data_IF_614658964232
#
_entry.id   IF_614658964232
#
_cell.length_a   1.000
_cell.length_b   1.000
_cell.length_c   1.000
_cell.angle_alpha   90.00
_cell.angle_beta   90.00
_cell.angle_gamma   90.00
#
_symmetry.space_group_name_H-M   'P 1'
#
loop_
_entity.id
_entity.type
_entity.pdbx_description
1 polymer ?
#
# COMPACT_ATOMS: atom_id res chain seq x y z
N UNK A 1 13.80 4.05 15.06
CA UNK A 1 13.29 3.57 16.35
C UNK A 1 12.15 3.17 16.05
N UNK A 2 12.24 1.89 15.82
CA UNK A 2 10.47 0.55 15.96
C UNK A 2 10.91 0.22 17.37
N UNK A 3 9.86 -0.01 17.64
CA UNK A 3 9.37 -1.31 18.82
C UNK A 3 7.95 -1.83 18.66
N UNK A 4 8.07 -2.92 19.32
CA UNK A 4 7.23 -4.42 19.22
C UNK A 4 6.59 -4.92 20.76
N UNK A 5 5.69 -4.82 20.93
CA UNK A 5 4.69 -5.30 21.79
C UNK A 5 3.78 -6.24 21.90
N UNK A 6 4.12 -6.94 22.74
CA UNK A 6 2.80 -8.07 22.92
C UNK A 6 1.44 -8.14 23.38
N UNK A 7 0.08 -8.16 23.21
CA UNK A 7 -0.71 -7.60 23.46
C UNK A 7 -1.37 -8.42 24.73
N UNK A 8 -1.75 -7.96 25.88
CA UNK A 8 -2.88 -8.95 27.00
C UNK A 8 -3.94 -9.25 27.17
N UNK A 9 -3.89 -10.51 26.72
CA UNK A 9 -6.27 -10.66 27.35
C UNK A 9 -6.82 -9.69 27.30
N UNK A 10 -7.76 -8.99 26.75
CA UNK A 10 -8.60 -8.30 27.14
C UNK A 10 -10.23 -9.33 26.84
N UNK A 11 -10.54 -9.63 27.82
CA UNK A 11 -11.63 -10.33 27.91
C UNK A 11 -13.07 -8.90 27.67
N UNK A 12 -14.19 -9.76 26.78
CA UNK A 12 -15.53 -9.37 26.42
C UNK A 12 -16.12 -8.17 27.24
N UNK A 13 -16.36 -7.63 26.69
CA UNK A 13 -17.60 -6.14 26.38
C UNK A 13 -18.61 -6.38 24.96
N UNK A 14 -20.01 -6.75 25.03
CA UNK A 14 -20.88 -6.69 23.96
C UNK A 14 -20.84 -5.52 23.49
N UNK A 15 -20.94 -4.73 22.26
CA UNK A 15 -21.78 -4.20 21.45
C UNK A 15 -22.64 -3.99 21.19
N UNK A 16 -23.77 -2.42 21.89
CA UNK A 16 -25.14 -2.51 20.96
C UNK A 16 -24.89 -2.30 19.73
N UNK A 17 -25.98 -2.40 19.01
CA UNK A 17 -26.53 -2.81 17.84
C UNK A 17 -26.90 -0.98 17.47
N UNK A 18 -26.80 -0.47 16.24
CA UNK A 18 -27.30 0.91 15.97
C UNK A 18 -28.17 0.67 14.78
N UNK A 19 -29.35 0.91 15.02
CA UNK A 19 -30.41 0.70 13.30
C UNK A 19 -30.08 1.77 12.98
N UNK A 20 -29.79 1.54 11.34
CA UNK A 20 -30.23 2.16 10.36
C UNK A 20 -31.79 3.11 10.42
N UNK A 21 -31.37 4.19 10.17
CA UNK A 21 -32.56 5.10 10.05
C UNK A 21 -32.82 5.53 8.78
N UNK A 22 -33.57 5.84 8.37
CA UNK A 22 -34.04 5.74 6.47
C UNK A 22 -33.77 7.43 6.28
N UNK A 23 -32.98 7.35 5.04
CA UNK A 23 -32.63 8.96 4.22
C UNK A 23 -33.36 9.12 3.12
N UNK A 24 -33.93 10.61 3.01
CA UNK A 24 -35.18 10.92 2.24
C UNK A 24 -34.57 10.81 0.81
N UNK A 25 -35.36 10.24 -0.52
CA UNK A 25 -35.30 10.14 -1.80
C UNK A 25 -35.84 11.54 -2.25
N UNK A 26 -35.21 12.32 -2.53
CA UNK A 26 -35.70 13.57 -3.67
C UNK A 26 -35.33 13.64 -5.06
N UNK A 27 -36.32 13.31 -6.01
CA UNK A 27 -36.13 13.18 -7.08
C UNK A 27 -35.91 14.90 -7.99
N UNK A 28 -35.11 14.96 -9.20
CA UNK A 28 -35.11 16.03 -9.55
C UNK A 28 -33.89 15.68 -10.81
N UNK A 29 -35.20 15.21 -12.11
CA UNK A 29 -34.58 15.39 -13.08
C UNK A 29 -34.09 16.51 -14.00
N UNK A 30 -32.71 16.59 -14.13
CA UNK A 30 -32.00 17.49 -15.35
C UNK A 30 -31.44 16.72 -16.29
N UNK A 31 -30.97 16.66 -17.17
CA UNK A 31 -30.46 15.93 -18.82
C UNK A 31 -29.26 15.38 -18.27
N UNK A 32 -28.47 14.28 -17.64
CA UNK A 32 -27.53 13.84 -17.54
C UNK A 32 -26.40 13.82 -19.13
N UNK A 33 -25.52 14.60 -19.02
CA UNK A 33 -24.71 14.65 -19.86
C UNK A 33 -24.06 12.97 -19.89
N UNK A 34 -23.30 12.52 -20.62
CA UNK A 34 -23.14 11.30 -21.30
C UNK A 34 -22.00 10.71 -20.59
N UNK A 35 -22.59 9.53 -19.88
CA UNK A 35 -21.56 9.07 -18.73
C UNK A 35 -19.68 8.77 -19.21
N UNK A 36 -19.96 9.08 -20.58
CA UNK A 36 -18.49 8.36 -21.02
C UNK A 36 -17.28 9.18 -21.10
N UNK A 37 -17.29 10.78 -20.48
CA UNK A 37 -16.40 11.18 -20.65
C UNK A 37 -16.35 12.39 -19.53
N UNK A 38 -15.81 12.31 -18.06
CA UNK A 38 -15.50 13.46 -17.35
C UNK A 38 -13.86 13.41 -17.62
N UNK A 39 -13.85 14.24 -18.20
CA UNK A 39 -11.99 15.17 -18.67
C UNK A 39 -11.84 15.36 -17.31
N UNK A 40 -10.59 15.34 -16.83
CA UNK A 40 -9.93 15.52 -16.03
C UNK A 40 -9.57 17.20 -16.06
N UNK A 41 -9.77 17.90 -15.13
CA UNK A 41 -9.58 19.45 -15.30
C UNK A 41 -8.27 19.87 -14.71
N UNK A 42 -7.29 20.51 -15.44
CA UNK A 42 -6.27 21.05 -14.79
C UNK A 42 -6.28 22.69 -13.96
N UNK A 43 -6.48 22.83 -12.85
CA UNK A 43 -6.76 23.72 -12.44
C UNK A 43 -5.91 24.55 -12.44
N UNK A 44 -4.52 24.49 -11.82
CA UNK A 44 -3.52 25.37 -11.96
C UNK A 44 -2.14 24.91 -11.64
N UNK A 45 -1.03 25.39 -12.17
CA UNK A 45 0.31 24.28 -11.84
C UNK A 45 0.29 22.74 -12.44
N UNK A 46 0.69 21.62 -11.20
CA UNK A 46 0.37 20.21 -11.83
C UNK A 46 -1.03 19.52 -11.09
N UNK A 47 -1.60 20.84 -10.59
CA UNK A 47 -2.67 19.80 -9.68
C UNK A 47 -4.12 19.99 -10.44
N UNK A 48 -4.71 18.68 -10.12
CA UNK A 48 -6.09 17.89 -11.57
C UNK A 48 -7.36 18.50 -10.32
N UNK A 49 -8.45 18.43 -10.98
CA UNK A 49 -9.86 18.37 -10.03
C UNK A 49 -10.95 17.13 -11.44
N UNK A 50 -11.20 16.23 -10.57
CA UNK A 50 -12.44 15.30 -11.34
C UNK A 50 -13.62 14.67 -10.34
N UNK A 51 -14.17 15.46 -10.82
CA UNK A 51 -16.17 14.81 -9.55
C UNK A 51 -16.08 16.00 -8.91
N UNK A 52 -15.39 17.25 -8.76
CA UNK A 52 -15.52 18.07 -7.53
C UNK A 52 -14.48 17.81 -6.76
N UNK A 53 -13.50 16.85 -6.77
CA UNK A 53 -12.55 16.63 -6.24
C UNK A 53 -11.30 16.82 -6.15
N UNK A 54 -10.29 17.55 -5.38
CA UNK A 54 -9.01 18.61 -5.89
C UNK A 54 -7.98 17.16 -5.88
N UNK A 55 -7.50 16.70 -6.35
CA UNK A 55 -5.84 15.85 -6.76
C UNK A 55 -4.80 16.72 -6.78
N UNK A 56 -3.69 16.72 -5.59
CA UNK A 56 -2.22 17.57 -5.60
C UNK A 56 -1.53 16.55 -7.09
N UNK A 57 -0.30 16.87 -7.06
CA UNK A 57 0.50 16.55 -7.86
C UNK A 57 1.59 15.99 -6.90
N UNK A 58 1.64 14.57 -6.53
CA UNK A 58 3.07 14.46 -5.55
C UNK A 58 4.35 15.13 -5.68
N UNK A 59 4.65 15.35 -4.88
CA UNK A 59 6.63 15.98 -4.93
C UNK A 59 7.47 15.02 -4.04
N UNK A 60 8.45 14.91 -4.72
CA UNK A 60 9.35 13.70 -4.54
C UNK A 60 10.12 14.34 -3.62
N UNK A 61 10.52 14.56 -2.22
CA UNK A 61 11.43 15.37 -1.34
C UNK A 61 12.68 15.09 -2.07
N UNK A 62 13.65 13.90 -1.99
CA UNK A 62 14.57 13.80 -2.46
C UNK A 62 15.35 13.41 -4.33
N UNK A 63 14.46 13.39 -5.12
CA UNK A 63 14.92 12.98 -6.26
C UNK A 63 13.80 12.90 -7.54
N UNK A 64 14.03 13.62 -8.74
CA UNK A 64 13.02 13.88 -9.57
C UNK A 64 13.21 12.55 -10.70
N UNK A 65 14.04 12.19 -10.91
CA UNK A 65 14.62 11.67 -11.27
C UNK A 65 14.47 9.41 -11.39
N UNK A 66 14.74 9.42 -10.34
CA UNK A 66 14.87 7.73 -9.57
C UNK A 66 13.86 7.15 -9.34
N UNK A 67 12.63 7.72 -8.90
CA UNK A 67 11.67 7.13 -8.81
C UNK A 67 10.68 7.13 -9.96
N UNK A 68 10.79 5.34 -10.26
CA UNK A 68 9.56 5.14 -11.34
C UNK A 68 7.77 5.62 -11.12
N UNK A 69 8.12 6.65 -11.25
CA UNK A 69 6.64 7.09 -10.98
C UNK A 69 5.62 6.64 -11.71
N UNK A 70 4.80 5.66 -11.49
CA UNK A 70 3.63 4.94 -11.98
C UNK A 70 2.47 5.43 -11.84
N UNK A 71 2.55 6.63 -10.43
CA UNK A 71 1.31 6.81 -9.96
C UNK A 71 1.95 8.67 -9.08
N UNK A 72 1.62 9.80 -9.27
CA UNK A 72 1.63 11.10 -9.59
C UNK A 72 0.93 11.94 -8.74
N UNK A 73 -0.36 11.69 -8.68
CA UNK A 73 -1.51 12.37 -8.08
C UNK A 73 -2.07 11.72 -7.01
N UNK A 74 -2.53 12.12 -6.33
CA UNK A 74 -3.92 11.60 -5.16
C UNK A 74 -4.34 12.83 -4.21
N UNK A 75 -5.23 12.07 -3.26
CA UNK A 75 -6.06 13.00 -2.60
C UNK A 75 -5.53 14.34 -1.76
N UNK A 76 -5.53 15.35 -2.13
CA UNK A 76 -4.98 16.31 -1.48
C UNK A 76 -4.41 15.99 0.35
N UNK A 77 -5.60 15.62 0.94
CA UNK A 77 -5.89 15.21 2.68
C UNK A 77 -4.46 14.39 2.83
N UNK A 78 -3.70 13.07 1.45
CA UNK A 78 -2.89 13.21 1.98
C UNK A 78 -1.29 13.90 1.66
N UNK A 79 -1.42 15.02 0.97
CA UNK A 79 -0.14 16.05 1.43
C UNK A 79 -0.74 17.31 2.18
N UNK A 80 -1.67 17.50 2.53
CA UNK A 80 -2.19 18.66 3.61
C UNK A 80 -1.86 18.48 4.94
N UNK A 81 -1.55 16.73 5.21
CA UNK A 81 -2.21 16.47 6.59
C UNK A 81 -0.32 16.83 7.33
N UNK A 82 -0.80 17.27 8.88
CA UNK A 82 0.45 17.01 9.42
C UNK A 82 1.05 15.73 9.81
N UNK A 83 0.20 14.88 9.62
CA UNK A 83 0.89 13.51 10.28
C UNK A 83 0.20 12.47 9.62
N UNK A 84 0.48 11.62 8.71
CA UNK A 84 0.32 10.45 8.45
C UNK A 84 0.55 9.06 8.51
N UNK A 85 -0.22 8.36 9.33
CA UNK A 85 -0.28 7.50 10.05
C UNK A 85 -1.05 6.60 9.20
N UNK A 86 0.17 5.16 8.87
CA UNK A 86 -0.79 3.86 7.92
C UNK A 86 -0.93 3.10 8.73
N UNK A 87 -1.83 2.57 9.17
CA UNK A 87 -2.35 1.34 10.16
C UNK A 87 -2.64 0.37 9.18
N UNK A 88 -1.83 -0.72 9.36
CA UNK A 88 -1.70 -2.20 7.85
C UNK A 88 -2.02 -3.54 8.96
N UNK A 89 -2.36 -4.59 8.33
CA UNK A 89 -2.01 -5.72 8.99
C UNK A 89 -0.88 -6.63 8.47
N UNK A 90 -0.21 -7.45 9.77
CA UNK A 90 1.03 -8.06 9.50
C UNK A 90 0.24 -9.40 8.68
N UNK A 91 0.55 -9.34 7.25
CA UNK A 91 0.26 -10.40 6.21
C UNK A 91 0.90 -10.52 4.94
N UNK A 92 1.15 -11.94 4.12
CA UNK A 92 1.49 -11.55 3.17
C UNK A 92 1.08 -11.10 2.18
N UNK A 93 1.44 -10.96 0.73
CA UNK A 93 0.75 -10.35 -0.55
C UNK A 93 1.31 -11.81 -1.47
N UNK A 94 0.31 -12.13 -2.45
CA UNK A 94 0.61 -12.76 -3.50
C UNK A 94 2.20 -12.21 -4.80
N UNK A 95 1.84 -10.68 -4.52
CA UNK A 95 2.89 -10.24 -5.69
C UNK A 95 3.87 -9.51 -5.02
N UNK A 96 3.76 -8.98 -3.79
CA UNK A 96 4.54 -7.76 -3.02
C UNK A 96 5.29 -9.03 -1.91
N UNK A 97 5.15 -9.93 -1.86
CA UNK A 97 5.87 -10.73 -0.59
C UNK A 97 4.93 -10.69 0.57
N UNK A 98 4.85 -9.47 1.34
CA UNK A 98 4.19 -9.00 2.19
C UNK A 98 3.42 -8.00 2.29
N UNK A 99 2.26 -7.40 2.91
CA UNK A 99 1.44 -6.62 2.95
C UNK A 99 2.05 -6.16 4.55
N UNK A 100 2.42 -5.04 4.15
CA UNK A 100 2.75 -4.07 5.63
C UNK A 100 2.25 -2.33 5.26
N UNK A 101 2.97 -2.18 6.41
CA UNK A 101 2.77 -0.34 6.60
C UNK A 101 3.07 0.54 5.09
N UNK A 102 3.85 -0.44 4.50
CA UNK A 102 4.27 0.62 3.12
C UNK A 102 3.70 0.20 1.96
N UNK A 103 3.28 -1.07 1.90
CA UNK A 103 1.79 -1.72 1.12
C UNK A 103 0.17 -1.06 1.37
N UNK A 104 0.64 -0.48 2.32
CA UNK A 104 -0.92 -0.35 2.48
C UNK A 104 -1.33 1.27 2.11
N UNK A 105 0.25 1.66 1.48
CA UNK A 105 -0.19 3.05 0.95
C UNK A 105 -0.44 2.63 -0.64
N UNK A 106 -0.15 1.62 -1.02
CA UNK A 106 -0.62 1.41 -2.31
C UNK A 106 -2.61 2.18 -3.09
N UNK A 107 -3.18 1.56 -1.68
CA UNK A 107 -4.64 2.03 -1.72
C UNK A 107 -4.97 3.64 -1.82
N UNK A 108 -3.70 4.29 -1.71
CA UNK A 108 -4.07 6.04 -1.54
C UNK A 108 -3.85 6.42 -2.84
N UNK A 109 -3.50 5.50 -3.87
CA UNK A 109 -3.48 5.79 -5.53
C UNK A 109 -5.14 5.94 -6.00
N UNK A 110 -5.84 7.13 -6.73
CA UNK A 110 -7.57 7.45 -6.48
C UNK A 110 -7.55 6.45 -7.15
N UNK A 111 -9.15 5.81 -7.26
CA UNK A 111 -9.57 5.47 -8.21
C UNK A 111 -10.48 5.60 -9.89
N UNK A 112 -10.40 7.12 -9.25
CA UNK A 112 -10.76 7.96 -10.50
C UNK A 112 -9.53 8.28 -11.47
N UNK A 113 -8.33 8.01 -10.81
CA UNK A 113 -7.37 8.67 -11.65
C UNK A 113 -6.54 7.05 -12.01
N UNK A 114 -6.53 5.75 -11.42
CA UNK A 114 -5.92 5.12 -11.67
C UNK A 114 -6.73 3.26 -11.43
N UNK A 115 -7.77 3.52 -11.57
CA UNK A 115 -8.60 2.55 -11.71
C UNK A 115 -8.69 2.11 -13.41
N UNK A 116 -9.17 0.52 -13.22
CA UNK A 116 -9.35 0.13 -14.09
C UNK A 116 -10.80 -0.09 -15.44
N UNK A 117 -11.67 1.02 -15.10
CA UNK A 117 -13.23 0.58 -16.31
C UNK A 117 -13.63 1.72 -15.76
N UNK A 118 -13.62 2.62 -14.56
CA UNK A 118 -14.75 3.52 -14.20
C UNK A 118 -13.59 4.99 -13.36
N UNK A 119 -13.21 5.70 -14.51
CA UNK A 119 -12.60 6.66 -14.13
C UNK A 119 -13.67 7.80 -12.83
N UNK A 120 -13.97 7.05 -11.88
CA UNK A 120 -15.05 7.72 -10.87
C UNK A 120 -14.57 7.58 -9.50
N UNK A 121 -14.70 8.54 -8.44
CA UNK A 121 -14.31 8.13 -7.33
C UNK A 121 -15.29 7.50 -6.26
N UNK A 122 -16.68 6.97 -6.97
CA UNK A 122 -17.85 5.92 -6.68
C UNK A 122 -17.54 4.23 -6.78
N UNK A 123 -16.56 4.29 -7.75
CA UNK A 123 -15.44 3.00 -8.31
C UNK A 123 -15.39 2.14 -6.85
N UNK A 124 -15.90 0.94 -7.05
CA UNK A 124 -14.93 -0.04 -5.85
C UNK A 124 -14.49 -0.61 -6.94
N UNK A 125 -13.77 -0.65 -8.40
CA UNK A 125 -12.90 -1.64 -8.60
C UNK A 125 -11.68 -1.12 -8.56
N UNK A 126 -10.61 -1.94 -9.23
CA UNK A 126 -9.42 -2.31 -8.76
C UNK A 126 -8.56 -2.00 -9.66
N UNK A 127 -7.33 -1.93 -9.38
CA UNK A 127 -5.99 -0.92 -10.08
C UNK A 127 -5.31 -2.27 -11.08
N UNK A 128 -5.93 -2.98 -11.62
CA UNK A 128 -5.16 -4.09 -11.79
C UNK A 128 -4.75 -4.17 -13.00
N UNK A 129 -5.30 -3.32 -14.08
CA UNK A 129 -4.72 -2.95 -15.64
C UNK A 129 -3.57 -1.83 -15.35
N UNK A 130 -3.83 -1.04 -14.87
CA UNK A 130 -3.05 -0.08 -14.58
C UNK A 130 -1.67 -0.47 -13.78
N UNK A 131 -1.98 -0.29 -12.49
CA UNK A 131 -0.69 -0.18 -11.36
C UNK A 131 -0.30 -1.84 -11.64
N UNK A 132 -1.15 -3.11 -11.62
CA UNK A 132 -0.35 -4.34 -11.49
C UNK A 132 0.33 -4.99 -12.94
N UNK A 133 -0.64 -4.46 -13.59
CA UNK A 133 -0.31 -5.36 -15.54
C UNK A 133 0.37 -4.53 -16.16
N UNK A 134 0.25 -2.85 -15.85
CA UNK A 134 0.89 -1.92 -17.07
C UNK A 134 0.47 -2.10 -18.62
N UNK A 135 -0.80 -2.70 -18.29
CA UNK A 135 -1.31 -2.90 -19.76
C UNK A 135 -2.23 -1.80 -19.97
N UNK A 136 -2.54 -0.69 -19.69
CA UNK A 136 -3.16 0.68 -20.04
C UNK A 136 -2.45 1.71 -19.37
N UNK A 137 -2.43 2.86 -19.98
CA UNK A 137 -1.54 4.18 -19.44
C UNK A 137 -2.46 5.04 -18.77
N UNK A 138 -2.29 6.12 -18.38
CA UNK A 138 -2.72 6.68 -17.11
C UNK A 138 -3.61 7.63 -18.48
N UNK A 139 -4.64 7.90 -18.17
CA UNK A 139 -5.60 8.80 -18.44
C UNK A 139 -5.17 10.09 -19.03
N UNK A 140 -5.49 10.83 -20.40
CA UNK A 140 -4.88 11.86 -20.70
C UNK A 140 -4.75 12.60 -19.78
N UNK A 141 -4.30 13.77 -19.92
CA UNK A 141 -3.56 14.77 -18.91
C UNK A 141 -3.26 14.20 -17.21
N UNK A 142 -3.11 13.06 -17.31
CA UNK A 142 -1.97 12.12 -16.52
C UNK A 142 -0.42 12.04 -16.73
N UNK A 143 0.07 12.69 -16.10
CA UNK A 143 2.13 12.12 -16.39
C UNK A 143 1.74 10.82 -16.58
N UNK A 144 2.70 10.29 -18.05
CA UNK A 144 3.32 9.04 -18.25
C UNK A 144 4.23 8.58 -17.17
N UNK A 145 4.30 7.00 -17.61
CA UNK A 145 5.69 6.57 -16.71
C UNK A 145 7.03 7.03 -17.23
N UNK A 146 8.14 7.67 -16.47
CA UNK A 146 9.21 8.14 -16.89
C UNK A 146 9.88 6.74 -17.62
N UNK A 147 9.77 6.01 -17.49
CA UNK A 147 10.44 4.71 -17.99
C UNK A 147 9.51 3.40 -18.22
N UNK A 148 8.81 3.75 -19.20
CA UNK A 148 7.96 1.93 -19.84
C UNK A 148 8.63 0.77 -20.22
N UNK A 149 10.09 0.87 -20.34
CA UNK A 149 10.82 -0.46 -20.25
C UNK A 149 10.68 -1.45 -19.51
N UNK A 150 10.51 -0.86 -17.76
CA UNK A 150 10.49 -2.08 -17.05
C UNK A 150 9.70 -3.32 -17.29
N UNK A 151 9.77 -4.41 -16.78
CA UNK A 151 8.80 -5.91 -16.66
C UNK A 151 7.47 -5.36 -16.41
N UNK A 152 6.54 -5.63 -17.45
CA UNK A 152 5.20 -5.37 -16.91
C UNK A 152 3.96 -6.36 -16.81
N UNK A 153 4.32 -7.33 -15.46
CA UNK A 153 4.37 -8.09 -14.42
C UNK A 153 4.43 -7.23 -12.88
N UNK A 154 3.27 -8.35 -12.47
CA UNK A 154 2.83 -7.87 -11.05
C UNK A 154 4.18 -7.48 -10.23
N UNK A 155 4.31 -8.58 -10.31
CA UNK A 155 5.86 -8.64 -9.41
C UNK A 155 6.96 -8.03 -9.49
N UNK A 156 6.85 -7.35 -10.75
CA UNK A 156 7.83 -6.33 -10.66
C UNK A 156 7.02 -4.78 -10.35
N UNK A 157 6.06 -4.68 -11.39
CA UNK A 157 4.74 -3.62 -10.75
C UNK A 157 4.94 -2.98 -9.24
N UNK A 158 4.09 -3.79 -8.92
CA UNK A 158 3.41 -3.42 -7.59
C UNK A 158 4.60 -3.50 -6.25
N UNK A 159 5.76 -4.09 -6.38
CA UNK A 159 6.83 -3.50 -5.66
C UNK A 159 7.08 -1.79 -5.81
N UNK A 160 7.61 -1.97 -7.17
CA UNK A 160 8.03 -0.29 -7.31
C UNK A 160 6.65 0.74 -7.00
N UNK A 161 5.49 0.74 -7.28
CA UNK A 161 4.20 1.68 -7.22
C UNK A 161 4.10 1.55 -5.58
N UNK A 162 4.86 0.50 -5.09
CA UNK A 162 4.66 1.01 -3.52
C UNK A 162 6.23 1.73 -2.91
N UNK A 163 7.08 1.84 -3.87
CA UNK A 163 7.74 2.75 -3.34
C UNK A 163 7.98 4.09 -3.76
N UNK A 164 7.66 4.03 -5.09
CA UNK A 164 7.29 5.01 -5.81
C UNK A 164 5.82 5.99 -4.09
N UNK A 165 5.24 5.12 -3.80
CA UNK A 165 4.39 5.98 -3.02
C UNK A 165 4.77 6.12 -1.55
N UNK A 166 5.76 5.17 -1.16
CA UNK A 166 6.64 5.92 -0.12
C UNK A 166 7.43 7.04 0.29
N UNK A 167 8.00 7.57 -1.37
CA UNK A 167 8.75 8.59 -1.55
C UNK A 167 7.60 9.69 -2.05
N UNK A 168 6.80 9.50 -2.61
CA UNK A 168 5.74 10.54 -2.87
C UNK A 168 4.69 11.19 -1.72
N UNK A 169 4.82 10.24 -0.84
CA UNK A 169 4.34 10.92 0.87
C UNK A 169 4.81 10.01 1.77
N UNK A 170 5.61 10.11 2.42
CA UNK A 170 6.75 9.15 3.75
C UNK A 170 5.43 9.19 4.43
N UNK A 171 5.56 8.04 4.92
CA UNK A 171 4.70 7.45 6.32
C UNK A 171 5.38 8.04 7.52
N UNK A 172 4.71 8.78 8.74
CA UNK A 172 4.93 9.28 9.55
C UNK A 172 5.31 9.07 11.44
N UNK A 173 4.30 7.65 10.65
CA UNK A 173 3.92 6.53 11.74
C UNK A 173 3.72 5.39 11.33
N UNK A 174 3.95 4.56 11.00
CA UNK A 174 3.98 3.00 10.42
C UNK A 174 3.51 1.96 11.74
N UNK A 175 2.72 1.65 11.82
CA UNK A 175 1.59 0.91 13.11
C UNK A 175 1.05 -0.57 12.10
N UNK A 176 1.40 -1.58 12.41
CA UNK A 176 1.40 -2.66 11.77
C UNK A 176 0.70 -3.86 13.26
N UNK A 177 -0.41 -4.08 13.04
CA UNK A 177 -0.95 -4.77 13.93
C UNK A 177 -1.14 -6.43 13.17
N UNK A 178 -0.73 -7.24 14.05
CA UNK A 178 -0.41 -8.74 13.89
C UNK A 178 -0.82 -9.27 15.37
N UNK A 179 -1.84 -8.86 15.64
CA UNK A 179 -2.64 -9.37 16.94
C UNK A 179 -3.16 -10.38 16.74
N UNK A 180 -4.41 -10.61 15.98
CA UNK A 180 -4.97 -11.87 14.85
C UNK A 180 -5.02 -11.27 13.14
N UNK A 181 -4.29 -12.21 12.10
CA UNK A 181 -4.51 -12.04 10.76
C UNK A 181 -4.63 -12.98 9.75
N UNK A 182 -3.79 -13.18 8.88
CA UNK A 182 -3.55 -14.32 8.08
C UNK A 182 -2.53 -14.54 7.14
N UNK A 183 -1.84 -15.73 7.47
CA UNK A 183 -0.89 -16.00 6.27
C UNK A 183 -1.64 -16.69 4.62
N UNK A 184 -0.91 -16.47 3.91
CA UNK A 184 -1.59 -17.31 2.31
C UNK A 184 -1.38 -16.38 1.35
N UNK A 185 -2.16 -15.13 1.99
CA UNK A 185 -2.23 -13.65 0.78
C UNK A 185 -2.40 -12.74 1.18
N UNK A 186 -3.60 -11.54 0.79
CA UNK A 186 -4.16 -10.52 0.72
C UNK A 186 -5.45 -10.50 1.17
N UNK A 187 -6.27 -11.52 0.68
CA UNK A 187 -7.84 -11.82 0.47
C UNK A 187 -7.90 -12.80 0.74
N UNK A 188 -9.28 -13.05 0.31
CA UNK A 188 -10.34 -14.56 0.12
C UNK A 188 -10.32 -14.84 -1.30
N UNK A 189 -9.68 -14.30 -2.37
CA UNK A 189 -9.61 -15.16 -3.42
C UNK A 189 -7.59 -15.59 -3.74
N UNK A 190 -6.94 -14.94 -2.62
CA UNK A 190 -6.10 -16.28 -2.14
C UNK A 190 -6.19 -17.46 -1.77
N UNK A 191 -5.38 -18.56 -2.50
CA UNK A 191 -5.54 -19.83 -2.06
C UNK A 191 -5.06 -20.58 -0.60
N UNK A 192 -6.26 -20.61 -0.01
CA UNK A 192 -5.75 -21.23 1.47
C UNK A 192 -4.95 -19.97 2.19
N UNK A 193 -5.97 -19.12 3.02
CA UNK A 193 -5.61 -18.29 3.47
C UNK A 193 -5.56 -19.33 4.91
N UNK A 194 -4.74 -18.98 6.29
CA UNK A 194 -4.86 -19.48 7.49
C UNK A 194 -4.93 -18.19 8.71
N UNK A 195 -5.85 -18.77 9.76
CA UNK A 195 -5.35 -17.54 10.19
C UNK A 195 -4.38 -17.92 11.26
N UNK A 196 -3.43 -16.42 11.61
CA UNK A 196 -2.14 -16.52 12.62
C UNK A 196 -3.13 -15.60 13.43
N UNK A 197 -2.14 -16.20 15.07
CA UNK A 197 -2.25 -15.39 16.35
C UNK A 197 -1.26 -14.75 16.26
N UNK A 198 -0.29 -13.72 15.86
CA UNK A 198 0.83 -13.59 16.66
C UNK A 198 1.07 -13.02 17.65
N UNK A 199 0.07 -12.22 18.01
CA UNK A 199 -0.38 -10.94 19.15
C UNK A 199 0.69 -10.11 19.40
N UNK A 200 1.01 -9.69 17.88
CA UNK A 200 2.30 -8.23 18.10
C UNK A 200 1.72 -7.12 17.25
N UNK A 201 1.97 -6.20 17.95
CA UNK A 201 1.65 -4.52 17.36
C UNK A 201 3.56 -3.86 17.49
N UNK A 202 3.64 -3.69 16.21
CA UNK A 202 5.21 -3.16 15.35
C UNK A 202 4.89 -1.34 15.33
N UNK A 203 5.33 -0.77 15.44
CA UNK A 203 5.56 0.46 16.05
C UNK A 203 6.69 1.71 15.10
N UNK A 204 7.07 2.37 14.09
CA UNK A 204 8.14 2.67 14.27
C UNK A 204 7.57 4.59 13.13
N UNK A 205 9.04 4.94 13.36
CA UNK A 205 8.99 6.27 12.44
C UNK A 205 9.33 6.12 10.95
N UNK A 206 9.55 5.19 10.69
CA UNK A 206 10.25 4.48 9.13
C UNK A 206 10.05 3.64 8.75
N UNK A 207 9.42 3.85 7.85
CA UNK A 207 8.18 2.65 7.29
C UNK A 207 8.96 1.08 7.00
N UNK A 208 10.16 2.05 6.55
CA UNK A 208 10.81 0.50 5.48
C UNK A 208 11.94 -0.30 6.93
N UNK A 209 12.16 0.50 7.89
CA UNK A 209 12.67 -0.09 9.03
C UNK A 209 11.52 -0.87 9.86
N UNK A 210 10.51 -0.14 9.77
CA UNK A 210 9.33 -0.87 10.53
C UNK A 210 8.92 -2.40 9.60
N UNK A 211 8.82 -2.34 8.65
CA UNK A 211 8.34 -3.41 7.70
C UNK A 211 9.07 -4.44 7.55
N UNK A 212 10.34 -4.04 7.70
CA UNK A 212 11.80 -5.28 7.48
C UNK A 212 11.71 -5.86 8.60
N UNK A 213 11.46 -5.21 9.94
CA UNK A 213 11.70 -5.92 11.12
C UNK A 213 10.09 -6.46 11.24
N UNK A 214 9.22 -6.58 11.45
CA UNK A 214 7.90 -7.40 10.57
C UNK A 214 7.93 -8.51 10.04
N UNK A 215 9.00 -8.13 8.74
CA UNK A 215 9.06 -9.39 7.63
C UNK A 215 10.11 -10.44 8.60
N UNK A 216 11.21 -9.80 9.41
CA UNK A 216 11.55 -10.85 9.95
C UNK A 216 10.89 -11.25 11.37
N UNK A 217 10.03 -10.74 11.91
CA UNK A 217 9.18 -11.64 12.87
C UNK A 217 8.07 -12.86 11.84
N UNK A 218 7.83 -12.43 10.82
CA UNK A 218 6.91 -13.26 10.52
C UNK A 218 8.07 -14.61 9.68
N UNK A 219 9.36 -14.52 10.25
CA UNK A 219 9.91 -15.79 9.64
C UNK A 219 10.61 -15.22 8.43
N UNK A 220 10.99 -14.11 7.96
CA UNK A 220 11.11 -13.95 6.72
C UNK A 220 12.39 -12.82 6.59
N UNK A 221 13.13 -13.31 5.11
CA UNK A 221 14.59 -12.47 5.38
C UNK A 221 14.00 -10.97 4.31
N UNK A 222 14.06 -10.14 5.31
CA UNK A 222 13.81 -8.74 4.94
C UNK A 222 14.67 -8.30 3.53
N UNK A 223 15.94 -9.11 3.73
CA UNK A 223 16.84 -9.17 2.80
C UNK A 223 17.40 -9.81 1.31
N UNK A 224 16.03 -10.63 1.10
CA UNK A 224 15.91 -11.92 0.26
C UNK A 224 15.91 -11.07 -1.09
N UNK A 225 16.75 -11.88 -1.92
CA UNK A 225 17.15 -11.49 -3.47
C UNK A 225 15.81 -11.43 -4.23
N UNK A 226 15.59 -10.63 -5.62
CA UNK A 226 14.08 -10.86 -6.01
C UNK A 226 13.62 -12.57 -6.85
N UNK A 227 12.58 -12.85 -6.42
CA UNK A 227 12.16 -14.34 -6.62
C UNK A 227 12.70 -15.23 -6.10
N UNK A 228 13.33 -14.77 -4.76
CA UNK A 228 13.47 -15.59 -3.38
C UNK A 228 12.70 -15.35 -2.04
N UNK A 229 12.67 -16.56 -1.45
CA UNK A 229 11.80 -16.71 -0.21
C UNK A 229 10.36 -15.92 -0.12
N UNK A 230 9.62 -15.20 0.89
CA UNK A 230 8.43 -14.58 0.85
C UNK A 230 8.62 -13.49 -0.62
N UNK A 231 9.48 -13.45 -1.41
CA UNK A 231 8.96 -12.17 -2.57
C UNK A 231 9.16 -13.06 -3.70
N UNK A 232 8.28 -13.01 -4.28
CA UNK A 232 7.67 -13.74 -5.60
C UNK A 232 8.32 -13.35 -7.12
N UNK A 233 8.95 -11.68 -6.75
CA UNK A 233 9.50 -10.71 -7.51
C UNK A 233 10.35 -10.19 -6.52
N UNK A 234 10.43 -8.33 -7.29
CA UNK A 234 10.72 -7.31 -6.61
C UNK A 234 10.72 -7.66 -5.31
N UNK A 235 11.70 -7.59 -4.08
CA UNK A 235 11.81 -7.10 -3.15
C UNK A 235 11.43 -5.57 -2.61
N UNK A 236 10.43 -4.96 -2.72
CA UNK A 236 9.97 -3.77 -1.68
C UNK A 236 10.65 -3.03 -0.71
N UNK A 237 11.23 -3.99 -0.21
CA UNK A 237 12.24 -2.79 1.08
C UNK A 237 13.62 -2.70 0.40
N UNK A 238 14.34 -3.67 -0.58
CA UNK A 238 15.28 -3.77 -0.62
C UNK A 238 15.40 -2.51 -1.88
N UNK A 239 14.16 -2.45 -2.60
CA UNK A 239 14.11 -1.15 -3.25
C UNK A 239 14.12 -0.03 -2.68
N UNK A 240 13.49 0.19 -1.51
CA UNK A 240 13.08 1.23 -0.73
C UNK A 240 14.49 1.74 0.23
N UNK A 241 15.34 0.60 0.52
CA UNK A 241 16.53 0.92 0.98
C UNK A 241 17.82 1.26 0.22
N UNK A 242 17.96 1.37 -1.20
CA UNK A 242 18.68 1.69 -2.28
C UNK A 242 18.35 3.20 -2.66
N UNK A 243 17.08 3.70 -2.44
CA UNK A 243 16.83 4.85 -2.53
C UNK A 243 17.39 5.82 -1.36
N UNK A 244 17.35 5.44 -0.44
CA UNK A 244 18.05 5.97 1.08
C UNK A 244 16.62 5.87 1.74
N UNK A 245 15.75 5.40 1.76
CA UNK A 245 14.40 5.64 2.65
C UNK A 245 14.51 5.53 3.88
N UNK A 246 15.10 3.89 4.21
CA UNK A 246 15.57 3.00 5.26
C UNK A 246 15.78 2.21 5.18
N UNK A 247 16.56 1.31 6.49
CA UNK A 247 17.14 0.45 6.35
C UNK A 247 16.07 -0.78 6.19
N UNK A 248 16.87 -1.89 5.85
CA UNK A 248 15.91 -2.94 5.53
C UNK A 248 16.79 -4.41 6.22
N UNK A 249 17.95 -3.94 6.62
CA UNK A 249 18.85 -5.20 7.51
C UNK A 249 18.62 -4.95 8.77
N UNK A 250 18.12 -5.88 9.43
CA UNK A 250 17.92 -6.13 11.09
C UNK A 250 18.80 -6.17 11.83
N UNK A 251 20.09 -6.06 11.30
CA UNK A 251 21.29 -5.52 12.54
C UNK A 251 21.47 -4.44 12.16
N UNK A 252 21.00 -3.65 11.15
CA UNK A 252 21.26 -2.31 11.55
C UNK A 252 19.60 -1.31 11.58
N UNK A 253 19.02 -2.03 12.18
CA UNK A 253 17.83 -1.20 12.77
C UNK A 253 17.56 -1.10 14.24
N UNK A 254 17.55 -0.13 14.86
CA UNK A 254 17.17 -0.31 16.49
C UNK A 254 15.66 -0.58 16.58
N UNK A 255 15.75 -1.49 17.28
CA UNK A 255 14.24 -2.44 17.69
C UNK A 255 14.54 -2.00 19.40
N UNK A 256 13.06 -1.87 20.13
CA UNK A 256 12.78 -1.45 21.58
C UNK A 256 11.59 -2.46 21.57
N UNK A 257 11.46 -3.06 22.92
CA UNK A 257 10.31 -3.88 23.27
C UNK A 257 11.23 -5.50 22.80
N UNK A 258 10.15 -6.47 22.62
CA UNK A 258 10.34 -7.67 22.26
C UNK A 258 11.95 -7.82 21.15
N UNK A 259 12.81 -8.35 21.48
CA UNK A 259 13.28 -8.99 20.50
C UNK A 259 13.01 -9.63 19.20
N UNK A 260 13.75 -9.33 17.91
CA UNK A 260 12.84 -10.24 16.80
C UNK A 260 13.05 -11.77 17.15
N UNK A 261 14.02 -12.35 18.19
CA UNK A 261 13.95 -13.62 18.50
C UNK A 261 12.72 -14.09 19.17
N UNK A 262 12.66 -12.80 20.19
CA UNK A 262 10.79 -13.43 20.90
C UNK A 262 9.83 -12.80 19.96
N UNK A 263 9.50 -11.84 19.65
CA UNK A 263 8.51 -11.79 18.38
C UNK A 263 8.75 -12.52 17.28
N UNK A 264 9.32 -13.60 17.62
CA UNK A 264 9.09 -14.60 15.47
C UNK A 264 8.01 -15.66 16.29
N UNK A 265 7.50 -15.58 14.90
CA UNK A 265 6.23 -16.12 14.80
C UNK A 265 5.95 -16.43 12.72
N UNK A 266 6.74 -17.62 12.65
CA UNK A 266 6.91 -17.85 11.20
C UNK A 266 5.15 -18.48 10.78
N UNK A 267 5.05 -17.46 9.43
CA UNK A 267 4.23 -17.67 8.95
C UNK A 267 3.54 -18.94 7.78
N UNK A 268 4.93 -19.78 7.69
CA UNK A 268 4.95 -20.87 6.63
C UNK A 268 4.89 -21.24 5.21
N UNK A 269 4.38 -19.12 5.08
CA UNK A 269 4.20 -19.42 3.14
C UNK A 269 5.18 -18.82 2.81
N UNK A 270 4.97 -19.86 1.16
CA UNK A 270 6.00 -19.01 -0.12
C UNK A 270 5.02 -18.95 -1.02
N UNK A 271 5.47 -18.46 -1.81
CA UNK A 271 4.27 -17.93 -2.70
C UNK A 271 4.38 -19.06 -4.36
N UNK A 272 3.35 -19.60 -4.70
CA UNK A 272 3.12 -20.59 -5.63
C UNK A 272 3.70 -20.40 -7.01
N UNK A 273 3.78 -18.64 -7.05
CA UNK A 273 4.15 -18.56 -8.86
C UNK A 273 5.54 -17.56 -8.04
N UNK A 274 6.14 -17.12 -9.09
CA UNK A 274 7.41 -16.42 -9.38
C UNK A 274 7.79 -15.89 -10.62
N UNK A 275 7.75 -14.86 -10.41
CA UNK A 275 8.00 -13.48 -11.68
C UNK A 275 7.27 -13.50 -12.51
N UNK A 276 5.98 -13.51 -12.15
CA UNK A 276 4.82 -13.85 -13.41
C UNK A 276 4.37 -11.93 -13.18
#
# INVERSE_FOLDING_TARGET
MSWAFRGAHISGASQPRIRSGDCPRSRGSEAHPDPGKQQIHQLSGTDLEHGGLGYRRFSHPQDPGRVRRHAQHGKHSYTDCDVFVSVAKLKNHETAGVTLSMKNSFGITPNALYGQSAHDEASTENRLDMLHMGKIPPPHGLPREVDPAPPRRPTARVPRVTVDMIGIRPIDLAIIDGIETISGGEGPWAQGPTLQKPKLLLVGRNPVCTDAIACACMGYDPTAAPGTGAFPGDNHLALAAQQNIGAHRPDAIEVRGLTVQEALHPFMWEPKRRNF
#
